data_IF_398830406837
#
_entry.id   IF_398830406837
#
_cell.length_a   1.000
_cell.length_b   1.000
_cell.length_c   1.000
_cell.angle_alpha   90.00
_cell.angle_beta   90.00
_cell.angle_gamma   90.00
#
_symmetry.space_group_name_H-M   'P 1'
#
loop_
_entity.id
_entity.type
_entity.pdbx_description
1 polymer ?
#
# COMPACT_ATOMS: atom_id res chain seq x y z
N UNK A 1 -16.46 16.01 44.57
CA UNK A 1 -15.82 14.48 44.21
C UNK A 1 -16.60 13.96 43.61
N UNK A 2 -18.21 14.36 43.14
CA UNK A 2 -19.04 13.96 41.94
C UNK A 2 -18.14 14.11 40.57
N UNK A 3 -17.30 15.55 40.56
CA UNK A 3 -16.46 15.68 39.07
C UNK A 3 -15.46 15.43 38.75
N UNK A 4 -14.14 14.75 40.05
CA UNK A 4 -13.45 13.70 39.50
C UNK A 4 -13.77 12.67 39.49
N UNK A 5 -14.94 11.68 39.76
CA UNK A 5 -15.79 10.59 39.09
C UNK A 5 -15.79 10.57 37.91
N UNK A 6 -16.53 11.84 37.52
CA UNK A 6 -17.09 11.90 35.92
C UNK A 6 -16.13 11.68 35.34
N UNK A 7 -15.31 12.50 35.66
CA UNK A 7 -13.54 12.65 34.83
C UNK A 7 -12.79 11.37 34.61
N UNK A 8 -12.62 10.70 35.60
CA UNK A 8 -12.51 9.37 35.77
C UNK A 8 -13.24 8.13 34.71
N UNK A 9 -14.42 8.33 34.93
CA UNK A 9 -15.46 7.63 34.19
C UNK A 9 -15.46 8.33 32.38
N UNK A 10 -14.98 8.94 32.60
CA UNK A 10 -15.08 9.96 30.94
C UNK A 10 -13.65 9.35 30.38
N UNK A 11 -12.72 9.75 30.86
CA UNK A 11 -11.59 9.16 30.99
C UNK A 11 -11.19 7.24 30.51
N UNK A 12 -11.97 6.46 31.46
CA UNK A 12 -12.54 5.06 31.01
C UNK A 12 -12.87 5.15 29.77
N UNK A 13 -14.45 5.63 29.46
CA UNK A 13 -15.04 5.71 28.36
C UNK A 13 -14.35 6.01 27.14
N UNK A 14 -13.26 7.01 27.37
CA UNK A 14 -12.36 7.35 25.95
C UNK A 14 -11.99 6.41 25.58
N UNK A 15 -11.02 5.85 26.91
CA UNK A 15 -10.37 4.24 26.29
C UNK A 15 -10.82 2.91 25.97
N UNK A 16 -11.92 2.82 26.30
CA UNK A 16 -12.99 2.26 25.54
C UNK A 16 -13.02 1.60 24.18
N UNK A 17 -13.19 3.44 23.38
CA UNK A 17 -13.74 3.02 21.93
C UNK A 17 -12.42 2.57 21.20
N UNK A 18 -12.51 1.75 20.33
CA UNK A 18 -12.11 1.33 19.71
C UNK A 18 -11.59 2.08 18.09
N UNK A 19 -10.60 2.64 17.57
CA UNK A 19 -10.37 3.34 16.34
C UNK A 19 -10.77 2.39 14.91
N UNK A 20 -11.37 3.30 14.45
CA UNK A 20 -12.16 2.70 13.26
C UNK A 20 -11.03 3.20 12.10
N UNK A 21 -10.57 1.51 11.31
CA UNK A 21 -8.90 1.48 10.54
C UNK A 21 -9.44 1.05 9.54
N UNK A 22 -9.36 1.89 7.90
CA UNK A 22 -9.31 0.94 6.60
C UNK A 22 -8.06 0.47 6.92
N UNK A 23 -8.07 -0.77 6.05
CA UNK A 23 -6.95 -1.28 5.37
C UNK A 23 -6.95 -2.35 3.82
N UNK A 24 -6.09 -0.99 3.51
CA UNK A 24 -5.82 -1.27 2.19
C UNK A 24 -4.92 -1.94 1.55
N UNK A 25 -5.23 -2.96 1.03
CA UNK A 25 -4.44 -3.75 0.52
C UNK A 25 -4.71 -5.12 -0.40
N UNK A 26 -4.71 -4.71 -1.91
CA UNK A 26 -5.58 -5.11 -2.71
C UNK A 26 -4.81 -5.73 -3.29
N UNK A 27 -4.00 -6.52 -3.01
CA UNK A 27 -2.77 -7.49 -3.31
C UNK A 27 -3.57 -8.63 -3.42
N UNK A 28 -3.25 -9.70 -4.45
CA UNK A 28 -3.42 -10.95 -4.17
C UNK A 28 -2.67 -12.26 -3.46
N UNK A 29 -2.19 -11.75 -2.87
CA UNK A 29 -0.58 -12.51 -3.17
C UNK A 29 -0.42 -13.11 -1.01
N UNK A 30 -0.74 -13.99 -0.87
CA UNK A 30 -0.51 -14.64 0.67
C UNK A 30 0.04 -14.63 1.29
N UNK A 31 1.31 -14.64 0.50
CA UNK A 31 2.82 -14.09 1.70
C UNK A 31 2.17 -12.60 2.37
N UNK A 32 1.59 -11.56 1.61
CA UNK A 32 1.54 -10.39 2.05
C UNK A 32 0.21 -10.67 3.19
N UNK A 33 -0.68 -11.21 2.66
CA UNK A 33 -1.78 -11.04 3.37
C UNK A 33 -1.77 -11.88 4.71
N UNK A 34 -1.22 -13.12 4.98
CA UNK A 34 -0.76 -13.99 5.84
C UNK A 34 0.57 -13.03 6.91
N UNK A 35 1.18 -12.18 6.54
CA UNK A 35 2.09 -10.85 7.31
C UNK A 35 0.86 -9.92 7.65
N UNK A 36 -0.14 -9.41 7.13
CA UNK A 36 -0.68 -7.93 7.96
C UNK A 36 -1.71 -8.72 8.42
N UNK A 37 -2.86 -9.88 8.31
CA UNK A 37 -4.33 -10.42 8.62
C UNK A 37 -3.87 -10.70 10.09
N UNK A 38 -2.98 -11.25 10.91
CA UNK A 38 -2.99 -11.41 12.09
C UNK A 38 -2.82 -9.84 13.06
N UNK A 39 -2.29 -9.32 12.64
CA UNK A 39 -2.40 -7.79 13.34
C UNK A 39 -3.54 -7.56 13.59
N UNK A 40 -4.51 -7.01 12.00
CA UNK A 40 -5.21 -6.53 12.28
C UNK A 40 -6.54 -7.57 12.76
N UNK A 41 -6.32 -9.22 12.83
CA UNK A 41 -7.40 -9.75 13.81
C UNK A 41 -7.27 -9.23 15.20
N UNK A 42 -6.05 -9.09 15.72
CA UNK A 42 -5.56 -8.62 17.02
C UNK A 42 -6.46 -7.47 17.24
N UNK A 43 -6.18 -6.56 16.72
CA UNK A 43 -6.59 -5.00 16.62
C UNK A 43 -8.45 -5.37 16.40
N UNK A 44 -8.50 -6.07 15.64
CA UNK A 44 -10.42 -6.57 15.89
C UNK A 44 -10.59 -6.76 17.25
N UNK A 45 -10.04 -8.03 17.72
CA UNK A 45 -10.14 -8.63 19.02
C UNK A 45 -10.14 -7.06 20.66
N UNK A 46 -9.32 -6.56 20.04
CA UNK A 46 -8.80 -5.09 20.88
C UNK A 46 -10.08 -4.25 21.05
N UNK A 47 -10.96 -4.23 19.84
CA UNK A 47 -12.33 -3.58 20.11
C UNK A 47 -12.38 -2.58 19.05
N UNK A 48 -10.95 -2.38 18.25
CA UNK A 48 -11.15 -1.72 16.67
C UNK A 48 -12.02 -2.23 15.47
N UNK A 49 -12.52 -1.19 15.30
CA UNK A 49 -13.46 -1.25 14.23
C UNK A 49 -12.46 -1.45 12.68
N UNK A 50 -12.77 -2.73 11.64
CA UNK A 50 -12.24 -2.78 10.53
C UNK A 50 -12.34 -3.17 9.49
N UNK A 51 -12.29 -1.88 8.19
CA UNK A 51 -12.34 -2.46 6.87
C UNK A 51 -11.46 -2.98 6.19
N UNK A 52 -11.54 -3.68 5.30
CA UNK A 52 -10.04 -4.73 4.47
C UNK A 52 -10.25 -4.53 3.28
N UNK A 53 -9.71 -4.01 2.41
CA UNK A 53 -9.80 -4.22 1.51
C UNK A 53 -8.67 -5.19 0.48
N UNK A 54 -9.24 -6.15 0.11
CA UNK A 54 -8.01 -7.90 0.02
C UNK A 54 -8.65 -7.65 -1.40
N UNK A 55 -7.95 -8.49 -2.05
CA UNK A 55 -8.35 -9.32 -3.25
C UNK A 55 -8.29 -11.19 -3.37
N UNK A 56 -8.05 -11.37 -1.62
CA UNK A 56 -8.12 -12.60 -1.44
C UNK A 56 -9.07 -12.65 -0.33
N UNK A 57 -10.15 -13.39 -0.30
CA UNK A 57 -11.17 -13.35 0.72
C UNK A 57 -10.49 -14.23 1.78
N UNK A 58 -10.91 -14.10 3.18
CA UNK A 58 -10.51 -15.01 4.35
C UNK A 58 -12.22 -15.05 4.78
N UNK A 59 -12.78 -16.46 4.33
CA UNK A 59 -14.09 -16.75 5.26
C UNK A 59 -14.02 -16.56 6.61
N UNK A 60 -12.94 -16.51 7.41
CA UNK A 60 -13.22 -16.57 9.02
C UNK A 60 -12.46 -14.97 9.37
N UNK A 61 -12.46 -14.35 8.61
CA UNK A 61 -12.15 -12.91 9.37
C UNK A 61 -12.84 -12.51 10.09
N UNK A 62 -12.72 -11.72 11.48
CA UNK A 62 -14.06 -11.34 12.42
C UNK A 62 -14.72 -10.24 11.81
N UNK A 63 -14.13 -9.34 10.63
CA UNK A 63 -14.02 -7.94 10.35
C UNK A 63 -14.47 -7.63 8.72
N UNK A 64 -15.08 -7.04 8.62
CA UNK A 64 -16.03 -6.41 7.19
C UNK A 64 -14.27 -6.23 6.17
N UNK A 65 -15.09 -6.89 4.95
CA UNK A 65 -14.09 -7.17 4.00
C UNK A 65 -14.31 -6.61 2.55
N UNK A 66 -14.36 -6.09 1.83
CA UNK A 66 -14.07 -5.27 0.56
C UNK A 66 -13.51 -6.50 -0.28
N UNK A 67 -13.67 -7.50 -0.95
CA UNK A 67 -12.99 -8.80 -1.63
C UNK A 67 -13.34 -7.79 -3.27
N UNK A 68 -12.20 -7.30 -3.54
CA UNK A 68 -11.96 -6.71 -5.05
C UNK A 68 -11.14 -7.59 -5.97
N UNK A 69 -11.37 -7.45 -7.33
CA UNK A 69 -10.45 -8.63 -8.23
C UNK A 69 -9.11 -8.49 -7.79
N UNK A 70 -8.67 -9.44 -8.23
CA UNK A 70 -6.78 -9.38 -8.30
C UNK A 70 -6.12 -8.99 -9.18
N UNK A 71 -5.67 -7.82 -9.22
CA UNK A 71 -4.88 -7.14 -10.47
C UNK A 71 -3.89 -7.68 -10.93
N UNK A 72 -3.52 -8.63 -9.79
CA UNK A 72 -1.95 -9.43 -10.53
C UNK A 72 -2.40 -10.96 -10.76
N UNK A 73 -3.57 -11.27 -10.87
CA UNK A 73 -3.62 -12.58 -10.85
C UNK A 73 -3.75 -13.15 -12.53
N UNK A 74 -3.61 -12.34 -13.51
CA UNK A 74 -3.69 -12.48 -15.02
C UNK A 74 -2.00 -12.48 -15.63
N UNK A 75 -1.07 -12.13 -14.76
CA UNK A 75 0.48 -11.69 -14.57
C UNK A 75 0.72 -13.02 -13.83
N UNK A 76 0.18 -13.41 -12.99
CA UNK A 76 1.31 -14.38 -11.75
C UNK A 76 0.53 -15.58 -12.96
N UNK A 77 -0.84 -15.59 -13.09
CA UNK A 77 -0.81 -16.79 -13.77
C UNK A 77 0.59 -17.56 -15.10
N UNK A 78 0.78 -16.10 -15.42
CA UNK A 78 1.54 -16.24 -17.01
C UNK A 78 3.25 -16.08 -16.68
N UNK A 79 3.42 -15.47 -15.27
CA UNK A 79 4.90 -15.19 -14.82
C UNK A 79 4.99 -15.40 -14.01
N UNK A 80 6.07 -15.90 -13.40
CA UNK A 80 6.49 -16.22 -11.64
C UNK A 80 7.07 -14.68 -11.50
N UNK A 81 6.51 -14.34 -10.50
CA UNK A 81 7.02 -12.78 -9.97
C UNK A 81 8.35 -12.75 -8.98
N UNK A 82 8.82 -14.29 -8.94
CA UNK A 82 10.31 -14.20 -8.63
C UNK A 82 11.52 -14.68 -9.70
N UNK A 83 10.54 -14.65 -10.79
CA UNK A 83 11.94 -14.45 -11.88
C UNK A 83 11.44 -13.14 -12.83
N UNK A 84 11.20 -12.46 -12.17
CA UNK A 84 10.70 -10.64 -12.65
C UNK A 84 12.04 -10.32 -12.02
N UNK A 85 12.96 -10.65 -11.06
CA UNK A 85 14.39 -9.95 -10.98
C UNK A 85 15.16 -9.74 -11.71
N UNK A 86 14.98 -11.41 -12.30
CA UNK A 86 16.12 -11.97 -13.63
C UNK A 86 15.79 -10.76 -14.87
N UNK A 87 14.85 -10.45 -15.27
CA UNK A 87 14.97 -8.98 -16.43
C UNK A 87 15.69 -7.57 -15.59
N UNK A 88 15.64 -7.80 -14.69
CA UNK A 88 16.71 -6.41 -14.18
C UNK A 88 15.23 -5.27 -14.44
N UNK A 89 16.38 -3.93 -15.01
CA UNK A 89 15.32 -2.80 -14.76
C UNK A 89 14.22 -3.19 -15.92
N UNK A 90 14.25 -3.64 -17.23
CA UNK A 90 13.15 -3.70 -18.23
C UNK A 90 12.14 -4.38 -17.56
N UNK A 91 12.07 -5.51 -16.59
CA UNK A 91 10.93 -6.03 -15.44
C UNK A 91 10.57 -4.87 -14.97
N UNK A 92 11.63 -3.80 -14.18
CA UNK A 92 11.15 -2.94 -13.15
C UNK A 92 9.60 -1.82 -14.21
N UNK A 93 10.53 -1.66 -15.39
CA UNK A 93 10.11 -0.38 -16.11
C UNK A 93 8.11 -1.13 -16.55
N UNK A 94 8.86 -2.79 -16.90
CA UNK A 94 7.03 -3.06 -17.41
C UNK A 94 6.19 -3.27 -15.72
N UNK A 95 6.56 -3.84 -15.10
CA UNK A 95 5.76 -3.71 -13.94
C UNK A 95 4.85 -2.61 -13.55
N UNK A 96 5.94 -1.02 -13.50
CA UNK A 96 5.42 -0.40 -13.30
C UNK A 96 4.61 0.65 -14.14
N UNK A 97 4.57 -0.03 -15.64
CA UNK A 97 3.70 0.30 -16.42
C UNK A 97 2.34 -0.41 -16.10
N UNK A 98 2.37 -1.56 -15.72
CA UNK A 98 1.37 -2.24 -15.65
C UNK A 98 0.28 -1.89 -14.83
N UNK A 99 1.67 -1.08 -13.59
CA UNK A 99 0.56 -0.89 -12.19
C UNK A 99 -0.56 0.01 -12.47
N UNK A 100 -0.70 0.55 -13.15
CA UNK A 100 -1.99 1.50 -13.86
C UNK A 100 -2.84 0.70 -14.10
N UNK A 101 -2.81 0.01 -14.76
CA UNK A 101 -3.90 -0.96 -15.10
C UNK A 101 -4.32 -1.40 -14.19
N UNK A 102 -3.40 -2.11 -13.14
CA UNK A 102 -3.64 -3.14 -11.87
C UNK A 102 -4.04 -2.17 -10.86
N UNK A 103 -4.00 -0.96 -10.94
CA UNK A 103 -4.92 0.32 -10.12
C UNK A 103 -6.41 0.17 -10.80
N UNK A 104 -6.23 0.66 -11.89
CA UNK A 104 -8.17 1.14 -12.38
C UNK A 104 -8.81 -0.31 -12.66
N UNK A 105 -8.33 -1.73 -12.23
CA UNK A 105 -9.13 -2.75 -12.00
C UNK A 105 -9.29 -2.87 -10.74
N UNK A 106 -9.12 -2.50 -9.73
CA UNK A 106 -9.67 -2.18 -8.34
C UNK A 106 -9.82 -1.27 -7.69
N UNK A 107 -9.82 -0.51 -8.15
CA UNK A 107 -10.26 1.34 -8.16
C UNK A 107 -11.64 1.12 -9.12
N UNK A 108 -12.13 0.70 -10.40
CA UNK A 108 -13.30 0.34 -10.56
C UNK A 108 -14.20 -0.14 -10.35
N UNK A 109 -14.15 -1.14 -9.16
CA UNK A 109 -14.98 -1.87 -8.43
C UNK A 109 -16.21 -0.56 -7.90
N UNK A 110 -16.97 -0.82 -7.88
CA UNK A 110 -18.38 -0.08 -7.46
C UNK A 110 -18.37 0.35 -5.38
N UNK A 111 -17.69 -0.97 -5.34
CA UNK A 111 -17.43 -0.80 -3.61
C UNK A 111 -16.48 0.04 -3.24
N UNK A 112 -15.36 -0.11 -4.09
CA UNK A 112 -14.15 1.04 -3.78
C UNK A 112 -14.51 2.27 -4.24
N UNK A 113 -15.43 2.19 -5.40
CA UNK A 113 -15.79 3.75 -5.72
C UNK A 113 -16.71 4.43 -4.82
N UNK A 114 -17.68 3.92 -3.98
CA UNK A 114 -18.70 3.92 -3.04
C UNK A 114 -17.87 3.97 -1.33
N UNK A 115 -16.60 3.47 -1.65
CA UNK A 115 -15.57 4.09 -0.48
C UNK A 115 -15.07 5.09 -0.51
N UNK A 116 -14.43 5.53 -1.69
CA UNK A 116 -13.70 6.60 -1.48
C UNK A 116 -14.06 7.63 -2.21
N UNK A 117 -15.60 8.15 -2.76
CA UNK A 117 -16.64 8.91 -3.07
C UNK A 117 -17.90 9.33 -1.44
N UNK A 118 -17.63 8.29 -0.63
CA UNK A 118 -18.20 8.31 0.62
C UNK A 118 -17.63 10.05 1.16
N UNK A 119 -19.02 10.77 1.50
CA UNK A 119 -18.50 12.10 2.65
C UNK A 119 -18.91 11.39 4.17
N UNK A 120 -19.28 10.71 4.05
CA UNK A 120 -20.19 10.04 5.47
C UNK A 120 -18.77 9.04 6.35
N UNK A 121 -18.11 8.37 5.65
CA UNK A 121 -17.00 7.25 6.47
C UNK A 121 -15.95 8.20 6.69
N UNK A 122 -15.60 7.61 7.66
CA UNK A 122 -14.42 8.27 8.59
C UNK A 122 -13.79 7.18 9.02
N UNK A 123 -11.96 7.26 9.08
CA UNK A 123 -11.73 6.39 9.54
C UNK A 123 -10.43 6.99 10.57
N UNK A 124 -10.08 6.76 11.60
CA UNK A 124 -9.03 6.73 12.29
C UNK A 124 -7.70 6.52 11.80
N UNK A 125 -7.53 5.75 11.59
CA UNK A 125 -6.08 5.28 10.84
C UNK A 125 -6.32 4.69 9.06
N UNK A 126 -5.74 5.10 8.13
CA UNK A 126 -5.45 4.40 7.00
C UNK A 126 -4.56 3.37 6.79
N UNK A 127 -4.35 1.84 6.82
CA UNK A 127 -3.27 1.00 6.71
C UNK A 127 -2.98 0.61 5.19
N UNK A 128 -2.00 1.11 4.63
CA UNK A 128 -1.56 0.34 3.11
C UNK A 128 -0.71 -0.24 2.72
N UNK A 129 -0.74 -0.50 1.50
CA UNK A 129 0.50 -1.39 0.58
C UNK A 129 0.57 -0.61 -0.26
N UNK A 130 0.74 0.52 -0.42
CA UNK A 130 1.00 1.28 -1.44
C UNK A 130 2.62 1.06 -2.21
N UNK A 131 3.50 0.83 -1.88
CA UNK A 131 5.07 1.13 -2.21
C UNK A 131 5.39 -0.08 -3.13
N UNK A 132 4.46 -1.02 -3.64
CA UNK A 132 4.68 -2.53 -4.45
C UNK A 132 3.64 -2.22 -5.58
N UNK A 133 3.74 -1.08 -6.12
CA UNK A 133 3.50 -0.10 -7.42
C UNK A 133 1.76 -0.18 -7.22
N UNK A 134 1.81 0.49 -6.24
CA UNK A 134 -0.08 0.65 -5.80
C UNK A 134 0.10 2.15 -5.21
N UNK A 135 1.27 3.12 -5.84
CA UNK A 135 1.18 4.78 -5.19
C UNK A 135 -0.09 5.41 -5.18
N UNK A 136 -1.26 4.62 -6.02
CA UNK A 136 -2.21 5.48 -6.19
C UNK A 136 -2.84 5.63 -4.62
N UNK A 137 -2.58 4.44 -4.19
CA UNK A 137 -3.67 3.90 -2.32
C UNK A 137 -3.53 5.45 -1.49
N UNK A 138 -2.33 5.72 -1.52
CA UNK A 138 -1.91 6.71 -0.44
C UNK A 138 -2.26 7.76 -0.65
N UNK A 139 -3.24 8.50 -1.66
CA UNK A 139 -4.50 8.93 -1.68
C UNK A 139 -5.32 9.06 -0.29
N UNK A 140 -5.55 7.74 -0.21
CA UNK A 140 -6.73 7.07 1.03
C UNK A 140 -6.26 8.47 2.33
N UNK A 141 -5.19 7.90 2.37
CA UNK A 141 -4.98 8.86 3.90
C UNK A 141 -5.27 10.17 3.55
N UNK A 142 -5.15 11.37 2.66
CA UNK A 142 -5.40 12.74 2.20
C UNK A 142 -7.12 12.60 2.61
N UNK A 143 -7.67 11.41 1.41
CA UNK A 143 -9.34 11.17 1.29
C UNK A 143 -10.19 11.06 2.64
N UNK A 144 -9.38 10.52 3.53
CA UNK A 144 -10.38 10.27 5.00
C UNK A 144 -9.65 11.29 5.68
N UNK A 145 -8.24 12.06 5.61
CA UNK A 145 -8.07 12.81 6.80
C UNK A 145 -7.36 12.07 7.72
N UNK A 146 -6.79 10.95 7.91
CA UNK A 146 -6.22 9.94 8.72
C UNK A 146 -4.93 9.92 9.04
N UNK A 147 -4.17 9.24 9.64
CA UNK A 147 -2.54 8.98 9.87
C UNK A 147 -2.84 7.88 8.97
N UNK A 148 -1.18 7.84 8.02
CA UNK A 148 -0.99 6.75 7.06
C UNK A 148 -0.06 5.85 7.71
N UNK A 149 -0.56 4.65 7.79
CA UNK A 149 0.82 3.93 8.13
C UNK A 149 0.99 2.84 6.85
N UNK A 150 2.28 2.90 6.42
CA UNK A 150 2.44 2.34 5.02
C UNK A 150 3.07 0.48 5.49
N UNK A 151 2.34 -0.68 4.93
CA UNK A 151 2.46 -1.83 5.35
C UNK A 151 3.63 -2.44 4.09
N UNK A 152 4.78 -2.47 5.02
CA UNK A 152 5.54 -3.41 4.06
C UNK A 152 6.25 -5.18 4.10
N UNK A 153 5.72 -5.86 2.98
CA UNK A 153 5.71 -7.29 3.29
C UNK A 153 7.36 -7.53 2.22
N UNK A 154 7.72 -6.75 1.52
CA UNK A 154 8.70 -6.33 0.78
C UNK A 154 9.94 -5.93 1.38
N UNK A 155 11.51 -5.54 0.84
CA UNK A 155 12.38 -4.68 1.45
C UNK A 155 11.91 -3.53 0.60
N UNK A 156 12.56 -2.29 0.74
CA UNK A 156 11.82 -0.95 0.55
C UNK A 156 12.57 -1.24 -1.02
N UNK A 157 11.69 -0.28 -1.59
CA UNK A 157 12.61 0.10 -2.82
C UNK A 157 12.90 1.59 -2.65
N UNK A 158 13.57 1.89 -4.09
CA UNK A 158 14.58 3.53 -3.99
C UNK A 158 13.39 4.46 -3.69
N UNK A 159 12.52 4.07 -4.12
CA UNK A 159 11.50 5.38 -4.60
C UNK A 159 10.54 5.44 -3.38
N UNK A 160 10.02 4.30 -2.03
CA UNK A 160 9.73 4.54 -1.31
C UNK A 160 10.91 5.06 0.12
N UNK A 161 12.20 4.61 0.23
CA UNK A 161 13.36 5.03 0.28
C UNK A 161 13.56 7.31 0.42
N UNK A 162 13.22 7.48 -1.01
CA UNK A 162 13.54 8.69 -1.34
C UNK A 162 12.14 9.60 -0.84
N UNK A 163 11.05 9.19 -0.94
CA UNK A 163 9.15 9.63 -0.36
C UNK A 163 9.80 9.76 1.04
N UNK A 164 10.19 8.80 1.85
CA UNK A 164 10.13 8.62 3.08
C UNK A 164 11.20 9.55 3.96
N UNK A 165 12.27 9.92 3.23
CA UNK A 165 13.16 10.48 3.32
C UNK A 165 14.45 9.41 4.19
N UNK A 166 14.50 8.12 4.67
CA UNK A 166 15.12 6.95 4.53
C UNK A 166 16.71 7.69 3.83
N UNK A 167 17.78 7.39 4.61
CA UNK A 167 19.12 7.57 3.89
C UNK A 167 19.37 6.41 2.95
N UNK A 168 19.66 6.39 1.87
CA UNK A 168 19.93 5.14 0.72
C UNK A 168 21.21 5.84 0.20
N UNK A 169 22.29 4.57 -0.09
CA UNK A 169 23.04 4.48 -0.61
C UNK A 169 23.00 3.72 -2.26
N UNK A 170 22.84 4.09 -3.30
CA UNK A 170 22.84 3.16 -4.48
C UNK A 170 23.86 2.44 -4.50
N UNK A 171 25.12 2.44 -3.65
CA UNK A 171 26.42 1.33 -3.98
C UNK A 171 26.12 0.15 -2.81
N UNK A 172 25.32 0.51 -1.83
CA UNK A 172 25.02 -0.40 -0.56
C UNK A 172 23.50 -1.01 -0.61
N UNK A 173 22.59 -0.20 -1.00
CA UNK A 173 21.19 -0.47 -0.59
C UNK A 173 20.49 -1.16 -1.76
N UNK A 174 19.67 -2.13 -2.03
CA UNK A 174 19.38 -2.89 -2.53
C UNK A 174 17.98 -2.69 -3.27
N UNK A 175 17.31 -3.30 -4.03
CA UNK A 175 16.29 -2.98 -4.41
C UNK A 175 15.34 -3.87 -4.40
N UNK A 176 14.41 -4.33 -3.78
CA UNK A 176 13.56 -5.70 -3.89
C UNK A 176 12.96 -6.35 -5.75
N UNK A 177 13.54 -5.62 -6.29
CA UNK A 177 13.19 -5.73 -8.31
C UNK A 177 14.81 -5.97 -8.10
N UNK A 178 15.92 -6.25 -7.37
CA UNK A 178 17.52 -6.33 -8.26
C UNK A 178 18.08 -7.61 -7.37
N UNK A 179 18.70 -8.47 -8.20
CA UNK A 179 19.25 -10.07 -7.68
C UNK A 179 20.35 -9.11 -6.59
N UNK A 180 21.03 -7.81 -7.12
CA UNK A 180 21.85 -7.05 -6.24
C UNK A 180 21.84 -7.64 -4.73
N UNK A 181 23.03 -8.02 -3.61
CA UNK A 181 22.98 -8.85 -2.37
C UNK A 181 23.86 -7.16 -1.77
N UNK A 182 23.72 -7.32 -0.62
CA UNK A 182 24.70 -6.24 0.26
C UNK A 182 26.07 -6.40 -0.22
N UNK A 183 26.62 -7.34 -0.53
CA UNK A 183 28.28 -7.39 -1.77
C UNK A 183 27.90 -7.25 -2.71
N UNK A 184 28.13 -5.78 -3.37
CA UNK A 184 28.27 -5.61 -4.88
C UNK A 184 30.09 -5.44 -4.92
N UNK A 185 30.51 -5.97 -5.85
CA UNK A 185 31.57 -5.11 -6.75
C UNK A 185 31.34 -3.70 -7.49
N UNK A 186 32.27 -3.12 -8.25
CA UNK A 186 31.78 -1.76 -8.60
C UNK A 186 31.14 -1.60 -9.80
N UNK A 187 30.72 -3.02 -10.69
CA UNK A 187 29.80 -3.10 -11.93
C UNK A 187 28.53 -2.99 -11.41
N UNK A 188 28.20 -4.13 -10.27
CA UNK A 188 27.05 -4.38 -9.77
C UNK A 188 26.42 -2.78 -9.00
N UNK A 189 27.34 -2.42 -8.13
CA UNK A 189 27.47 -1.05 -7.79
C UNK A 189 26.45 0.44 -8.65
N UNK A 190 27.41 0.85 -9.84
CA UNK A 190 26.93 0.99 -11.23
C UNK A 190 25.27 0.71 -11.08
N UNK A 191 25.01 -0.64 -12.05
CA UNK A 191 23.99 -1.32 -12.19
C UNK A 191 23.07 -0.90 -11.52
N UNK A 192 23.39 -0.89 -10.25
CA UNK A 192 22.39 -0.86 -9.03
C UNK A 192 22.13 0.75 -9.25
N UNK A 193 22.76 1.95 -8.78
CA UNK A 193 22.85 2.89 -9.47
C UNK A 193 21.90 3.30 -10.20
N UNK A 194 21.86 2.55 -11.67
CA UNK A 194 21.31 3.15 -12.47
C UNK A 194 19.76 2.70 -12.45
N UNK A 195 19.24 2.00 -11.63
CA UNK A 195 18.20 0.80 -11.36
C UNK A 195 17.30 1.93 -10.42
N UNK A 196 17.96 2.65 -9.01
CA UNK A 196 17.79 3.38 -8.41
C UNK A 196 17.49 4.56 -8.91
N UNK A 197 17.97 5.32 -9.41
CA UNK A 197 17.94 6.48 -10.01
C UNK A 197 17.12 6.21 -11.49
N UNK A 198 17.00 5.18 -12.10
CA UNK A 198 15.48 4.95 -12.91
C UNK A 198 14.38 5.10 -12.10
N UNK A 199 14.48 3.77 -10.86
CA UNK A 199 13.13 4.00 -10.66
C UNK A 199 12.62 5.17 -9.52
N UNK A 200 13.28 6.07 -8.96
CA UNK A 200 13.19 7.73 -8.61
C UNK A 200 12.69 8.22 -9.44
N UNK A 201 13.25 8.54 -10.71
CA UNK A 201 13.07 9.48 -11.73
C UNK A 201 11.95 9.07 -12.33
N UNK A 202 12.05 7.85 -12.95
CA UNK A 202 10.30 7.02 -13.53
C UNK A 202 8.89 7.52 -12.66
N UNK A 203 9.38 6.72 -11.60
CA UNK A 203 8.01 7.24 -10.69
C UNK A 203 7.64 9.01 -10.30
N UNK A 204 8.65 9.55 -9.98
CA UNK A 204 8.25 10.92 -9.85
C UNK A 204 8.16 11.79 -10.84
N UNK A 205 8.75 11.36 -12.35
CA UNK A 205 7.89 12.11 -13.54
C UNK A 205 7.11 11.93 -14.06
N UNK A 206 7.50 10.34 -14.27
CA UNK A 206 5.65 9.79 -15.14
C UNK A 206 4.92 8.78 -14.40
N UNK A 207 5.36 8.68 -13.59
CA UNK A 207 4.05 7.32 -12.51
C UNK A 207 3.18 8.27 -11.64
N UNK A 208 3.86 9.55 -11.14
CA UNK A 208 2.50 10.43 -10.16
C UNK A 208 1.73 11.23 -10.85
N UNK A 209 2.39 11.66 -11.74
CA UNK A 209 1.74 12.69 -12.47
C UNK A 209 0.63 11.92 -13.14
N UNK A 210 0.37 10.54 -13.82
CA UNK A 210 -0.81 9.92 -14.40
C UNK A 210 -1.16 9.00 -13.01
N UNK A 211 -0.99 9.14 -12.01
CA UNK A 211 -1.62 9.14 -10.48
C UNK A 211 -2.63 10.15 -10.24
N UNK A 212 -2.19 11.34 -10.02
CA UNK A 212 -2.54 12.77 -10.21
C UNK A 212 -3.69 13.00 -11.07
N UNK A 213 -3.73 12.69 -12.14
CA UNK A 213 -4.27 13.37 -13.33
C UNK A 213 -5.84 13.15 -13.53
N UNK A 214 -6.27 12.48 -12.18
CA UNK A 214 -8.02 11.85 -12.64
C UNK A 214 -8.57 10.37 -12.82
N UNK A 215 -7.39 9.81 -13.74
CA UNK A 215 -7.29 8.81 -14.97
C UNK A 215 -8.21 7.68 -14.29
N UNK A 216 -7.47 7.07 -12.93
CA UNK A 216 -7.98 6.03 -12.07
C UNK A 216 -8.82 6.06 -11.63
N UNK A 217 -9.44 7.65 -10.92
CA UNK A 217 -10.14 8.10 -10.15
C UNK A 217 -11.94 8.26 -10.61
N UNK A 218 -11.79 8.64 -12.36
CA UNK A 218 -13.22 9.04 -12.45
C UNK A 218 -13.66 10.36 -12.10
N UNK A 219 -12.65 11.17 -11.69
CA UNK A 219 -12.57 12.80 -11.33
C UNK A 219 -12.42 13.36 -12.43
N UNK A 220 -13.43 14.23 -12.80
CA UNK A 220 -13.03 15.40 -13.99
C UNK A 220 -12.91 16.96 -13.32
N UNK A 221 -12.58 17.15 -11.64
CA UNK A 221 -12.67 18.57 -11.18
C UNK A 221 -11.51 18.77 -10.46
N UNK A 222 -10.65 19.36 -11.02
CA UNK A 222 -8.87 19.56 -10.60
C UNK A 222 -8.68 19.91 -8.82
N UNK A 223 -7.89 19.52 -8.30
CA UNK A 223 -7.57 20.26 -7.08
C UNK A 223 -7.00 21.43 -7.00
#
# INVERSE_FOLDING_TARGET
MISRLCLDLFLVIVSFQGANILVFTPTGSHSHQNTYRPIFRELFRRGHNITYVTSLLDSNAPYHQIVVKDALEDFTAKFDVFEIRNFGLIANLIMYLRSLDWASTYLSDPRIQELIMSKDQHFDLVALESSLFQEVNANSGHKFQAPTVELLAVPPSFWFLHVTGNPYSFSCTTSSLSKSTGRMNFMERLKNTFVGMTNILFTKYFMMPKHSSGILVGRTDPL
#
